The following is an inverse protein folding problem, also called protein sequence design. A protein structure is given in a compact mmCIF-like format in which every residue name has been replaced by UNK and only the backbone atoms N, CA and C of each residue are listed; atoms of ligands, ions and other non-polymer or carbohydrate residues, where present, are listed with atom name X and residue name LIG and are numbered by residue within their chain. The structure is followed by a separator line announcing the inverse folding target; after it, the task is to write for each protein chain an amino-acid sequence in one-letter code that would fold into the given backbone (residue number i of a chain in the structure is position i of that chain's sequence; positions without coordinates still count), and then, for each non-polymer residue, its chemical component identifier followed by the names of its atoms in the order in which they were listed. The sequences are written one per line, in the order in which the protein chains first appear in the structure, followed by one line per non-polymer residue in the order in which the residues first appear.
data_IF_349040794644
#
_entry.id   IF_349040794644
#
_cell.length_a   1.000
_cell.length_b   1.000
_cell.length_c   1.000
_cell.angle_alpha   90.00
_cell.angle_beta   90.00
_cell.angle_gamma   90.00
#
_symmetry.space_group_name_H-M   'P 1'
#
loop_
_entity.id
_entity.type
_entity.pdbx_description
1 polymer ?
#
# COMPACT_ATOMS: atom_id res chain seq x y z
N UNK A 1 -37.75 12.68 -35.07
CA UNK A 1 -36.59 12.34 -34.91
C UNK A 1 -35.75 13.57 -34.91
N UNK A 2 -35.61 14.31 -33.97
CA UNK A 2 -34.79 15.38 -33.69
C UNK A 2 -34.61 15.91 -32.30
N UNK A 3 -33.54 15.60 -31.86
CA UNK A 3 -33.50 15.53 -29.96
C UNK A 3 -32.29 15.98 -30.09
N UNK A 4 -31.70 16.54 -30.78
CA UNK A 4 -30.49 17.68 -30.15
C UNK A 4 -30.46 18.60 -29.06
N UNK A 5 -30.88 17.90 -28.11
CA UNK A 5 -30.67 18.88 -26.51
C UNK A 5 -29.07 19.49 -26.40
N UNK A 6 -29.50 20.36 -26.84
CA UNK A 6 -28.02 21.87 -26.78
C UNK A 6 -27.44 21.45 -25.64
N UNK A 7 -26.22 20.93 -25.94
CA UNK A 7 -24.83 21.55 -25.07
C UNK A 7 -24.89 23.11 -25.12
N UNK A 8 -25.65 24.11 -24.06
CA UNK A 8 -24.85 25.40 -24.12
C UNK A 8 -23.49 25.34 -23.99
N UNK A 9 -23.46 26.43 -25.04
CA UNK A 9 -21.90 26.80 -24.98
C UNK A 9 -21.59 26.98 -23.52
N UNK A 10 -20.75 26.36 -23.08
CA UNK A 10 -19.94 26.16 -21.60
C UNK A 10 -19.20 28.33 -21.90
N UNK A 11 -19.72 28.65 -21.28
CA UNK A 11 -19.09 29.90 -20.95
C UNK A 11 -17.75 30.04 -20.70
N UNK A 12 -16.60 31.06 -20.93
CA UNK A 12 -15.51 30.75 -21.44
C UNK A 12 -14.85 30.90 -19.32
N UNK A 13 -15.58 31.12 -18.66
CA UNK A 13 -15.67 31.25 -17.15
C UNK A 13 -15.46 29.78 -17.12
N UNK A 14 -16.85 29.40 -17.53
CA UNK A 14 -17.37 27.58 -17.13
C UNK A 14 -15.81 26.87 -17.29
N UNK A 15 -15.31 27.00 -18.77
CA UNK A 15 -14.34 26.46 -19.29
C UNK A 15 -13.13 26.47 -18.29
N UNK A 16 -12.60 27.70 -17.52
CA UNK A 16 -11.62 28.62 -16.52
C UNK A 16 -12.08 27.33 -15.30
N UNK A 17 -13.23 26.96 -14.96
CA UNK A 17 -13.25 26.34 -13.82
C UNK A 17 -13.31 25.24 -13.98
N UNK A 18 -13.65 24.27 -15.28
CA UNK A 18 -12.99 23.27 -15.41
C UNK A 18 -11.88 22.50 -15.79
N UNK A 19 -11.14 23.41 -16.10
CA UNK A 19 -9.77 23.51 -16.05
C UNK A 19 -9.19 23.62 -14.61
N UNK A 20 -9.75 24.68 -13.87
CA UNK A 20 -9.21 24.14 -12.31
C UNK A 20 -9.31 23.43 -11.85
N UNK A 21 -10.50 23.00 -11.94
CA UNK A 21 -10.98 21.45 -11.06
C UNK A 21 -10.54 20.25 -11.78
N UNK A 22 -9.61 20.41 -12.77
CA UNK A 22 -8.99 19.46 -13.62
C UNK A 22 -7.97 19.33 -12.92
N UNK A 23 -6.95 20.38 -12.85
CA UNK A 23 -5.89 20.35 -12.57
C UNK A 23 -5.77 20.09 -10.77
N UNK A 24 -6.66 20.22 -10.18
CA UNK A 24 -6.98 20.36 -8.90
C UNK A 24 -6.80 18.41 -8.81
N UNK A 25 -7.70 18.07 -9.33
CA UNK A 25 -7.95 16.47 -10.06
C UNK A 25 -6.14 15.63 -9.90
N UNK A 26 -5.71 16.33 -11.17
CA UNK A 26 -4.14 15.78 -11.28
C UNK A 26 -3.55 15.86 -10.30
N UNK A 27 -3.34 17.07 -9.00
CA UNK A 27 -2.47 16.90 -8.36
C UNK A 27 -2.72 16.70 -7.29
N UNK A 28 -3.85 15.84 -6.94
CA UNK A 28 -4.30 15.03 -5.81
C UNK A 28 -4.06 13.66 -6.35
N UNK A 29 -4.45 13.02 -7.42
CA UNK A 29 -3.91 12.57 -7.69
C UNK A 29 -2.47 11.62 -7.71
N UNK A 30 -1.34 12.42 -7.98
CA UNK A 30 -0.25 12.48 -7.97
C UNK A 30 -0.21 12.54 -6.74
N UNK A 31 -0.52 13.43 -5.93
CA UNK A 31 -0.24 13.74 -4.48
C UNK A 31 -0.22 12.11 -3.91
N UNK A 32 -1.57 10.95 -3.73
CA UNK A 32 -2.19 10.11 -3.36
C UNK A 32 -0.41 8.92 -3.90
N UNK A 33 -0.82 9.08 -5.14
CA UNK A 33 0.61 7.99 -5.97
C UNK A 33 1.65 7.99 -5.39
N UNK A 34 2.14 9.07 -4.77
CA UNK A 34 3.26 9.59 -4.03
C UNK A 34 3.51 9.39 -2.82
N UNK A 35 2.24 9.20 -2.00
CA UNK A 35 2.30 8.45 -0.62
C UNK A 35 2.51 7.54 -0.36
N UNK A 36 1.65 6.45 -1.54
CA UNK A 36 1.81 4.91 -2.20
C UNK A 36 3.12 4.63 -2.04
N UNK A 37 3.94 5.17 -2.40
CA UNK A 37 5.58 5.07 -2.58
C UNK A 37 6.19 5.11 -1.48
N UNK A 38 5.92 6.28 -0.72
CA UNK A 38 6.67 6.35 0.44
C UNK A 38 6.67 5.50 1.31
N UNK A 39 4.65 5.30 0.99
CA UNK A 39 4.17 4.33 2.33
C UNK A 39 4.88 2.64 2.23
N UNK A 40 5.19 2.21 0.97
CA UNK A 40 5.62 1.16 0.45
C UNK A 40 7.07 1.22 0.97
N UNK A 41 7.96 2.28 0.91
CA UNK A 41 9.27 2.24 1.05
C UNK A 41 9.18 2.46 2.80
N UNK A 42 8.37 2.90 3.41
CA UNK A 42 8.65 3.22 4.58
C UNK A 42 8.27 1.73 5.65
N UNK A 43 7.34 1.40 4.93
CA UNK A 43 6.80 -0.61 5.50
C UNK A 43 8.20 -1.53 5.32
N UNK A 44 8.98 -1.34 4.23
CA UNK A 44 9.92 -2.04 3.54
C UNK A 44 11.30 -2.04 4.89
N UNK A 45 11.10 -0.85 4.84
CA UNK A 45 12.40 -0.70 5.99
C UNK A 45 11.80 -1.36 7.71
N UNK A 46 10.81 -0.89 7.73
CA UNK A 46 10.24 -1.06 9.17
C UNK A 46 10.08 -2.48 9.15
N UNK A 47 10.10 -3.71 8.34
CA UNK A 47 10.04 -4.69 8.15
C UNK A 47 11.05 -5.51 8.23
N UNK A 48 12.31 -5.20 7.63
CA UNK A 48 13.79 -4.94 7.68
C UNK A 48 14.38 -4.85 8.86
N UNK A 49 13.89 -3.40 9.48
CA UNK A 49 14.27 -3.61 11.40
C UNK A 49 13.44 -4.73 12.16
N UNK A 50 12.43 -5.22 11.98
CA UNK A 50 11.65 -6.35 12.69
C UNK A 50 12.64 -7.27 12.35
N UNK A 51 12.56 -7.65 11.02
CA UNK A 51 14.06 -8.96 10.30
C UNK A 51 14.92 -8.52 11.54
N UNK A 52 15.98 -7.84 11.80
CA UNK A 52 17.35 -7.09 12.24
C UNK A 52 16.67 -7.66 13.88
N UNK A 53 15.53 -7.40 14.15
CA UNK A 53 15.41 -7.33 15.52
C UNK A 53 15.54 -8.97 15.87
N UNK A 54 14.02 -9.63 15.44
CA UNK A 54 14.29 -11.23 15.76
C UNK A 54 15.15 -11.82 15.23
N UNK A 55 16.33 -11.61 14.29
CA UNK A 55 17.35 -12.01 14.50
C UNK A 55 18.75 -11.45 15.29
N UNK A 56 18.97 -10.28 15.63
CA UNK A 56 19.88 -10.10 16.98
C UNK A 56 19.23 -10.04 18.17
N UNK A 57 18.05 -9.29 18.46
CA UNK A 57 17.52 -9.06 19.66
C UNK A 57 16.86 -10.12 20.75
N UNK A 58 16.47 -11.80 20.01
CA UNK A 58 16.14 -12.76 20.72
C UNK A 58 17.29 -13.54 20.38
N UNK A 59 17.48 -13.90 21.88
CA UNK A 59 18.40 -15.17 22.45
C UNK A 59 17.61 -15.74 22.97
N UNK A 60 17.83 -17.33 22.22
CA UNK A 60 16.50 -17.92 22.51
C UNK A 60 17.48 -18.82 24.05
N UNK A 61 18.25 -18.44 24.64
CA UNK A 61 18.94 -19.47 25.54
C UNK A 61 18.41 -18.61 26.96
N UNK A 62 18.21 -17.61 27.10
CA UNK A 62 17.77 -16.51 28.01
C UNK A 62 16.11 -15.66 28.46
N UNK A 63 15.68 -16.19 27.33
CA UNK A 63 14.18 -15.14 27.71
C UNK A 63 12.85 -15.86 27.22
N UNK A 64 12.46 -16.52 28.14
CA UNK A 64 10.83 -17.40 27.78
C UNK A 64 9.96 -16.91 26.59
N UNK A 65 9.41 -17.91 25.66
CA UNK A 65 9.07 -17.92 24.59
C UNK A 65 7.83 -16.42 24.21
N UNK A 66 7.63 -15.47 25.31
CA UNK A 66 6.29 -14.70 25.23
C UNK A 66 6.71 -13.60 24.66
N UNK A 67 8.34 -13.32 24.47
CA UNK A 67 8.67 -12.00 23.49
C UNK A 67 8.59 -12.44 22.34
N UNK A 68 8.44 -13.46 21.25
CA UNK A 68 8.67 -13.72 20.53
C UNK A 68 7.09 -13.77 19.60
N UNK A 69 5.96 -14.07 20.16
CA UNK A 69 4.80 -13.86 20.44
C UNK A 69 4.52 -12.24 20.77
N UNK A 70 5.27 -11.60 21.29
CA UNK A 70 4.73 -9.95 21.38
C UNK A 70 5.12 -9.24 19.96
N UNK A 71 6.30 -10.22 19.32
CA UNK A 71 6.90 -9.59 18.10
C UNK A 71 6.30 -9.94 16.77
N UNK A 72 5.56 -11.42 16.79
CA UNK A 72 4.49 -11.85 16.16
C UNK A 72 3.15 -10.54 15.84
N UNK A 73 3.22 -10.22 17.02
CA UNK A 73 1.60 -9.70 17.07
C UNK A 73 1.92 -7.88 16.66
N UNK A 74 2.98 -7.26 17.24
CA UNK A 74 3.36 -6.44 16.62
C UNK A 74 3.75 -6.25 15.17
N UNK A 75 4.02 -7.13 14.19
CA UNK A 75 4.23 -7.76 12.92
C UNK A 75 3.02 -7.30 12.24
N UNK A 76 2.06 -8.38 12.58
CA UNK A 76 0.88 -8.25 12.35
C UNK A 76 -0.15 -7.05 12.57
N UNK A 77 -0.23 -6.78 13.19
CA UNK A 77 -0.67 -5.03 13.76
C UNK A 77 -0.30 -4.24 12.67
N UNK A 78 1.08 -4.00 12.73
CA UNK A 78 1.39 -3.30 11.46
C UNK A 78 1.09 -3.59 10.13
N UNK A 79 0.98 -4.80 9.86
CA UNK A 79 0.82 -4.99 8.59
C UNK A 79 -0.84 -4.57 8.51
N UNK A 80 -1.65 -5.25 9.42
CA UNK A 80 -3.19 -4.78 9.06
C UNK A 80 -3.24 -3.86 9.10
N UNK A 81 -2.63 -2.32 9.57
CA UNK A 81 -2.16 -0.89 9.51
C UNK A 81 -2.52 0.07 8.18
N UNK A 82 -1.00 -1.13 7.73
CA UNK A 82 -1.01 -0.71 6.37
C UNK A 82 -1.77 -0.92 5.02
N UNK A 83 -1.85 -2.45 5.54
CA UNK A 83 -3.16 -3.34 4.67
C UNK A 83 -4.49 -1.92 4.60
N UNK A 84 -5.17 -1.70 5.23
CA UNK A 84 -6.30 -0.68 5.57
C UNK A 84 -5.33 1.30 5.22
N UNK A 85 -4.63 1.44 4.59
CA UNK A 85 -4.03 2.56 4.90
C UNK A 85 -4.24 2.50 3.13
N UNK A 86 -3.24 0.97 2.40
CA UNK A 86 -3.51 1.04 1.41
C UNK A 86 -4.86 1.49 0.68
N UNK A 87 -5.67 0.45 0.61
CA UNK A 87 -7.38 0.50 0.73
C UNK A 87 -7.78 1.77 0.61
N UNK A 88 -7.30 3.03 1.61
CA UNK A 88 -7.72 3.75 1.77
C UNK A 88 -7.16 5.15 0.65
N UNK A 89 -6.13 4.84 0.92
CA UNK A 89 -5.51 5.23 -0.52
C UNK A 89 -6.04 4.73 -1.93
N UNK A 90 -6.48 3.74 -2.57
CA UNK A 90 -6.67 3.35 -3.32
C UNK A 90 -8.12 4.01 -3.71
N UNK A 91 -9.08 3.66 -2.91
CA UNK A 91 -10.22 4.30 -2.53
C UNK A 91 -10.21 5.98 -3.18
N UNK A 92 -9.28 6.52 -2.51
CA UNK A 92 -9.40 8.34 -2.82
C UNK A 92 -9.09 7.91 -4.29
N UNK A 93 -7.79 7.56 -4.97
CA UNK A 93 -7.70 7.89 -6.22
C UNK A 93 -8.43 7.28 -7.28
N UNK A 94 -9.14 5.98 -6.51
CA UNK A 94 -10.51 5.43 -7.48
C UNK A 94 -11.65 6.93 -7.75
N UNK A 95 -11.96 7.50 -6.66
CA UNK A 95 -13.06 8.84 -6.38
C UNK A 95 -12.55 9.76 -7.68
N UNK A 96 -10.84 10.47 -6.83
CA UNK A 96 -10.19 11.22 -8.34
C UNK A 96 -10.22 11.29 -9.64
N UNK A 97 -10.32 9.79 -9.66
CA UNK A 97 -10.41 9.30 -11.04
C UNK A 97 -12.28 9.51 -11.94
N UNK A 98 -12.96 9.14 -10.79
CA UNK A 98 -14.72 9.38 -10.72
C UNK A 98 -14.61 10.94 -11.66
N UNK A 99 -14.24 11.26 -10.50
CA UNK A 99 -14.24 13.36 -10.99
C UNK A 99 -13.77 13.80 -12.01
N UNK A 100 -12.83 13.24 -12.60
CA UNK A 100 -11.97 13.71 -13.61
C UNK A 100 -12.34 13.01 -14.88
N UNK A 101 -13.33 11.87 -14.71
CA UNK A 101 -13.54 11.22 -15.91
C UNK A 101 -15.24 12.07 -15.89
N UNK A 102 -15.82 12.94 -15.14
CA UNK A 102 -16.47 13.78 -15.16
C UNK A 102 -16.08 14.82 -15.77
N UNK A 103 -15.65 15.55 -15.14
CA UNK A 103 -14.88 16.68 -15.92
C UNK A 103 -14.70 16.85 -17.26
N UNK A 104 -13.91 15.64 -17.04
CA UNK A 104 -13.10 14.95 -19.02
C UNK A 104 -14.58 15.05 -19.88
N UNK A 105 -15.40 14.89 -19.65
CA UNK A 105 -16.77 14.65 -20.62
C UNK A 105 -17.51 15.92 -21.45
N UNK A 106 -16.89 16.88 -20.65
CA UNK A 106 -17.20 18.52 -20.98
C UNK A 106 -15.96 18.82 -21.83
N UNK A 107 -15.14 18.76 -22.01
CA UNK A 107 -13.53 19.01 -23.24
C UNK A 107 -13.98 18.55 -24.15
N UNK A 108 -13.37 19.58 -25.30
CA UNK A 108 -13.31 19.19 -26.92
C UNK A 108 -12.77 17.86 -27.12
N UNK A 109 -13.45 17.30 -28.63
CA UNK A 109 -12.77 16.09 -29.07
C UNK A 109 -11.25 15.61 -29.29
N UNK A 110 -10.27 16.75 -29.78
CA UNK A 110 -9.04 17.06 -29.68
C UNK A 110 -8.70 16.47 -27.98
N UNK A 111 -8.79 16.70 -27.14
CA UNK A 111 -8.34 16.45 -25.74
C UNK A 111 -8.97 15.13 -25.59
N UNK A 112 -10.20 14.53 -25.77
CA UNK A 112 -10.38 13.73 -25.51
C UNK A 112 -9.61 12.02 -26.60
N UNK A 113 -9.21 12.33 -27.92
CA UNK A 113 -8.62 11.78 -28.51
C UNK A 113 -6.93 11.12 -28.08
N UNK A 114 -6.63 12.35 -27.73
CA UNK A 114 -5.30 12.63 -27.39
C UNK A 114 -4.97 11.46 -25.71
N UNK A 115 -6.67 11.78 -25.02
CA UNK A 115 -6.52 10.67 -23.20
C UNK A 115 -7.23 9.47 -23.58
N UNK A 116 -7.20 9.25 -25.13
CA UNK A 116 -8.18 7.36 -25.03
C UNK A 116 -7.08 6.94 -25.49
N UNK A 117 -5.46 7.65 -25.57
CA UNK A 117 -4.64 6.22 -25.00
C UNK A 117 -4.39 5.75 -23.87
N UNK A 118 -4.62 4.23 -24.18
CA UNK A 118 -5.27 3.19 -23.30
C UNK A 118 -3.48 3.36 -22.09
N UNK A 119 -3.95 3.80 -20.78
CA UNK A 119 -3.32 4.03 -19.93
C UNK A 119 -2.81 2.63 -19.73
N UNK A 120 -1.38 2.04 -18.85
CA UNK A 120 -1.53 0.66 -18.53
C UNK A 120 -2.06 0.57 -17.08
N UNK A 121 -2.64 -0.86 -17.38
CA UNK A 121 -2.80 -1.32 -16.04
C UNK A 121 -2.26 -1.38 -15.04
N UNK A 122 -2.10 -0.44 -13.27
CA UNK A 122 -1.54 0.11 -12.61
C UNK A 122 -1.48 -1.24 -11.44
N UNK A 123 -1.22 -2.43 -11.46
CA UNK A 123 -0.88 -3.50 -11.10
C UNK A 123 -0.06 -3.22 -9.03
N UNK A 124 0.23 -1.94 -9.33
CA UNK A 124 0.97 -1.42 -8.17
C UNK A 124 0.81 -1.85 -6.79
N UNK A 125 -0.72 -1.91 -6.81
CA UNK A 125 -1.06 -2.20 -5.53
C UNK A 125 -1.43 -3.99 -4.81
N UNK A 126 -1.51 -4.25 -6.02
CA UNK A 126 -1.37 -5.68 -5.61
C UNK A 126 0.22 -5.97 -5.52
N UNK A 127 1.03 -5.43 -5.55
CA UNK A 127 2.72 -6.06 -5.63
C UNK A 127 2.96 -5.72 -3.53
N UNK A 128 1.98 -4.17 -3.63
CA UNK A 128 2.50 -3.38 -2.23
C UNK A 128 1.80 -4.54 -1.18
N UNK A 129 0.76 -5.10 -1.56
CA UNK A 129 -0.09 -6.15 -0.68
C UNK A 129 0.57 -7.31 -0.61
N UNK A 130 1.18 -7.62 -1.74
CA UNK A 130 2.22 -8.93 -1.44
C UNK A 130 3.48 -8.81 -0.78
N UNK A 131 4.21 -8.05 -1.24
CA UNK A 131 4.91 -7.46 -0.05
C UNK A 131 5.10 -7.28 1.31
N UNK A 132 3.71 -6.78 1.98
CA UNK A 132 3.42 -6.61 3.10
C UNK A 132 3.09 -8.05 3.93
N UNK A 133 2.52 -8.89 2.92
CA UNK A 133 1.94 -9.91 3.63
C UNK A 133 3.09 -11.31 3.49
N UNK A 134 3.87 -11.22 2.50
CA UNK A 134 5.23 -11.84 2.45
C UNK A 134 6.08 -11.23 3.46
N UNK A 135 6.12 -10.01 4.36
CA UNK A 135 7.38 -9.83 5.46
C UNK A 135 7.04 -10.43 6.55
N UNK A 136 5.21 -10.02 6.67
CA UNK A 136 4.47 -10.61 7.68
C UNK A 136 4.57 -11.55 8.06
N UNK A 137 4.59 -12.56 7.03
CA UNK A 137 5.18 -14.18 7.08
C UNK A 137 6.27 -14.59 7.05
N UNK A 138 7.23 -14.02 6.58
CA UNK A 138 8.69 -14.32 7.06
C UNK A 138 9.23 -13.83 8.10
N UNK A 139 8.87 -12.94 8.89
CA UNK A 139 8.83 -12.49 10.11
C UNK A 139 8.60 -13.47 11.14
N UNK A 140 7.18 -14.21 11.31
CA UNK A 140 6.40 -14.91 11.59
C UNK A 140 7.40 -16.20 11.77
N UNK A 141 7.69 -16.65 10.27
CA UNK A 141 7.87 -18.28 10.17
C UNK A 141 9.68 -18.05 11.34
N UNK A 142 10.46 -16.94 10.87
CA UNK A 142 11.38 -16.72 12.25
C UNK A 142 11.39 -16.66 13.06
N UNK A 143 10.12 -16.20 14.01
CA UNK A 143 10.16 -15.84 15.53
C UNK A 143 9.82 -17.42 16.21
N UNK A 144 9.00 -18.13 14.90
CA UNK A 144 8.80 -19.63 15.20
C UNK A 144 9.84 -20.76 15.22
N UNK A 145 10.45 -20.27 14.25
CA UNK A 145 11.72 -20.89 13.92
C UNK A 145 13.04 -21.30 15.13
N UNK A 146 13.01 -19.96 15.72
CA UNK A 146 13.59 -19.49 17.26
C UNK A 146 12.96 -20.28 17.77
N UNK A 147 11.75 -19.76 18.01
CA UNK A 147 10.90 -20.57 19.61
C UNK A 147 11.13 -22.30 19.42
N UNK A 148 10.81 -22.39 18.79
CA UNK A 148 11.04 -24.07 18.13
C UNK A 148 12.13 -24.72 18.36
N UNK A 149 13.55 -24.18 18.09
CA UNK A 149 14.91 -24.49 18.44
C UNK A 149 14.98 -23.87 19.88
N UNK A 150 14.66 -23.68 20.79
CA UNK A 150 14.68 -23.24 21.94
C UNK A 150 13.58 -24.57 23.10
N UNK A 151 13.04 -24.75 22.51
CA UNK A 151 12.01 -25.88 22.67
C UNK A 151 12.37 -27.56 22.46
N UNK A 152 13.39 -27.73 21.79
CA UNK A 152 14.27 -29.31 21.83
C UNK A 152 15.53 -28.94 22.41
N UNK A 153 15.57 -29.61 23.39
CA UNK A 153 16.92 -29.60 23.95
C UNK A 153 17.42 -31.28 23.34
N UNK A 154 18.99 -30.93 22.78
CA UNK A 154 19.79 -31.52 22.34
C UNK A 154 19.71 -32.82 23.37
N UNK A 155 19.30 -34.39 23.01
CA UNK A 155 19.57 -35.23 24.05
C UNK A 155 21.40 -35.21 23.90
N UNK A 156 21.92 -34.48 24.83
CA UNK A 156 23.72 -35.38 25.03
C UNK A 156 24.46 -34.35 25.94
N UNK A 157 23.81 -33.31 26.32
CA UNK A 157 24.72 -33.35 27.77
C UNK A 157 24.52 -33.58 29.15
N UNK A 158 24.74 -34.69 28.67
CA UNK A 158 25.25 -35.31 30.74
C UNK A 158 26.08 -34.29 31.62
N UNK A 159 26.19 -34.09 32.50
CA UNK A 159 27.70 -33.66 32.92
C UNK A 159 28.25 -34.73 33.40
N UNK A 160 29.55 -34.57 33.33
CA UNK A 160 30.81 -35.76 33.14
C UNK A 160 31.06 -34.69 35.02
N UNK A 161 30.70 -35.05 36.52
CA UNK A 161 30.97 -35.14 37.34
C UNK A 161 32.27 -35.81 37.41
#
# INVERSE_FOLDING_TARGET
MDSTSGFGELSDIDRSELQMAYGACVADIELFTRQQWWAGAYALVIYALLLAGVHQLVDPITEGGVRHWVLVVITWTICLYGLLAIKRMQISIVVGRRRLDRVRAHFGRAFQEIWSIARPREDIHRMLYGVMVLGAVLVTWMALDKAYAVALPLPGSTPLS
#
